data_IF_979535025908
#
_entry.id   IF_979535025908
#
_cell.length_a   1.000
_cell.length_b   1.000
_cell.length_c   1.000
_cell.angle_alpha   90.00
_cell.angle_beta   90.00
_cell.angle_gamma   90.00
#
_symmetry.space_group_name_H-M   'P 1'
#
loop_
_entity.id
_entity.type
_entity.pdbx_description
1 polymer ?
#
# COMPACT_ATOMS: atom_id res chain seq x y z
N UNK A 1 0.89 29.13 -24.49
CA UNK A 1 1.36 27.70 -24.30
C UNK A 1 0.59 26.93 -23.19
N UNK A 2 0.42 26.31 -23.36
CA UNK A 2 -0.28 25.25 -22.16
C UNK A 2 1.06 24.75 -21.12
N UNK A 3 1.49 24.99 -19.94
CA UNK A 3 2.40 24.91 -19.58
C UNK A 3 2.04 23.39 -19.15
N UNK A 4 3.14 21.95 -19.94
CA UNK A 4 3.18 20.72 -19.77
C UNK A 4 3.52 20.35 -17.92
N UNK A 5 2.36 20.58 -17.13
CA UNK A 5 1.83 19.95 -16.19
C UNK A 5 2.35 18.34 -15.89
N UNK A 6 3.78 18.31 -16.05
CA UNK A 6 4.47 16.76 -15.83
C UNK A 6 3.61 16.46 -14.05
N UNK A 7 2.69 15.73 -14.27
CA UNK A 7 1.61 15.26 -13.46
C UNK A 7 2.27 14.03 -13.13
N UNK A 8 2.78 13.91 -11.84
CA UNK A 8 3.97 13.15 -11.32
C UNK A 8 3.09 11.66 -11.25
N UNK A 9 3.55 11.07 -11.87
CA UNK A 9 2.94 8.97 -11.52
C UNK A 9 3.74 8.83 -9.83
N UNK A 10 3.34 9.09 -8.81
CA UNK A 10 3.68 8.72 -7.93
C UNK A 10 3.70 7.30 -7.16
N UNK A 11 4.33 6.12 -7.41
CA UNK A 11 4.24 4.93 -6.66
C UNK A 11 4.28 5.07 -5.63
N UNK A 12 3.18 4.11 -4.95
CA UNK A 12 2.81 3.29 -3.67
C UNK A 12 3.80 1.89 -3.44
N UNK A 13 4.51 2.06 -2.17
CA UNK A 13 5.14 0.39 -2.97
C UNK A 13 4.46 -0.12 -1.43
N UNK A 14 3.82 -1.27 -1.55
CA UNK A 14 3.37 -2.19 -0.50
C UNK A 14 4.44 -3.18 -0.03
N UNK A 15 4.77 -3.71 1.17
CA UNK A 15 5.37 -4.11 1.79
C UNK A 15 5.01 -5.15 2.43
N UNK A 16 5.66 -6.25 2.62
CA UNK A 16 5.76 -7.49 3.92
C UNK A 16 7.12 -7.93 3.95
N UNK A 17 7.10 -8.14 4.96
CA UNK A 17 8.97 -9.30 5.04
C UNK A 17 8.86 -9.90 5.96
N UNK A 18 9.41 -11.04 6.59
CA UNK A 18 9.74 -11.44 7.46
C UNK A 18 10.16 -10.86 8.85
N UNK A 19 10.29 -11.30 9.94
CA UNK A 19 11.32 -10.25 10.98
C UNK A 19 12.65 -10.67 11.06
N UNK A 20 12.92 -9.63 11.62
CA UNK A 20 13.88 -8.92 11.81
C UNK A 20 15.24 -8.75 10.17
N UNK A 21 14.64 -8.35 9.43
CA UNK A 21 14.97 -8.13 8.22
C UNK A 21 15.84 -7.09 8.07
N UNK A 22 16.83 -6.73 7.53
CA UNK A 22 17.99 -5.69 7.19
C UNK A 22 17.69 -4.63 6.35
N UNK A 23 17.84 -3.75 6.90
CA UNK A 23 17.52 -2.49 5.87
C UNK A 23 18.28 -2.34 4.40
N UNK A 24 19.46 -3.12 4.19
CA UNK A 24 20.61 -2.99 3.18
C UNK A 24 19.05 -4.17 2.26
N UNK A 25 18.49 -5.35 2.89
CA UNK A 25 17.76 -6.07 2.14
C UNK A 25 16.25 -5.47 1.52
N UNK A 26 15.39 -4.60 2.46
CA UNK A 26 14.86 -3.73 1.88
C UNK A 26 14.86 -2.89 0.92
N UNK A 27 15.92 -2.12 0.81
CA UNK A 27 16.47 -1.16 -0.21
C UNK A 27 16.71 -1.96 -1.66
N UNK A 28 17.64 -3.03 -1.33
CA UNK A 28 17.93 -3.77 -2.81
C UNK A 28 16.89 -4.66 -3.57
N UNK A 29 15.67 -5.05 -2.19
CA UNK A 29 14.72 -5.35 -2.90
C UNK A 29 13.78 -4.06 -3.65
N UNK A 30 13.35 -3.06 -3.35
CA UNK A 30 13.14 -1.90 -3.74
C UNK A 30 13.85 -1.90 -5.43
N UNK A 31 14.66 -1.48 -5.07
CA UNK A 31 16.10 -1.37 -6.69
C UNK A 31 15.54 -2.26 -7.22
N UNK A 32 15.95 -3.70 -7.26
CA UNK A 32 15.50 -4.71 -7.91
C UNK A 32 14.00 -4.84 -8.60
N UNK A 33 13.04 -4.79 -7.85
CA UNK A 33 11.50 -4.90 -8.12
C UNK A 33 11.40 -3.97 -9.36
N UNK A 34 11.49 -2.23 -8.82
CA UNK A 34 11.78 -0.91 -10.40
C UNK A 34 12.67 -1.47 -11.04
N UNK A 35 13.66 -1.75 -10.89
CA UNK A 35 14.98 -2.13 -12.07
C UNK A 35 14.12 -3.17 -13.06
N UNK A 36 13.63 -4.55 -12.58
CA UNK A 36 12.84 -5.69 -13.39
C UNK A 36 11.45 -5.27 -14.21
N UNK A 37 11.31 -4.43 -13.67
CA UNK A 37 9.95 -4.15 -14.14
C UNK A 37 9.37 -2.53 -14.58
N UNK A 38 11.34 -2.12 -14.95
CA UNK A 38 11.48 -0.99 -15.97
C UNK A 38 10.56 0.15 -15.14
N UNK A 39 10.53 0.26 -13.93
CA UNK A 39 10.16 1.61 -13.44
C UNK A 39 11.36 2.51 -12.80
N UNK A 40 10.51 3.99 -13.52
CA UNK A 40 11.77 4.92 -13.03
C UNK A 40 12.94 4.63 -12.31
N UNK A 41 14.54 4.53 -12.96
CA UNK A 41 15.49 4.38 -12.18
C UNK A 41 15.74 4.95 -11.32
N UNK A 42 15.38 6.23 -10.51
CA UNK A 42 15.48 7.11 -9.82
C UNK A 42 14.45 7.02 -8.50
N UNK A 43 13.70 5.34 -8.36
CA UNK A 43 12.90 5.16 -7.70
C UNK A 43 13.28 5.50 -6.51
N UNK A 44 14.41 5.49 -5.79
CA UNK A 44 14.41 5.65 -4.40
C UNK A 44 15.29 7.22 -4.09
N UNK A 45 15.80 8.10 -5.34
CA UNK A 45 15.79 9.24 -5.60
C UNK A 45 15.58 10.18 -4.32
N UNK A 46 15.67 11.21 -3.33
CA UNK A 46 15.45 11.99 -2.33
C UNK A 46 14.81 13.42 -3.22
N UNK A 47 14.08 13.97 -2.75
CA UNK A 47 13.63 14.86 -2.57
C UNK A 47 12.74 15.43 -4.14
N UNK A 48 12.26 16.58 -4.48
CA UNK A 48 11.60 16.46 -5.71
C UNK A 48 11.96 15.88 -6.93
N UNK A 49 11.40 14.88 -7.03
CA UNK A 49 11.54 13.68 -8.56
C UNK A 49 11.70 12.27 -8.30
N UNK A 50 11.61 11.93 -7.18
CA UNK A 50 11.18 10.57 -7.03
C UNK A 50 10.21 10.21 -7.11
N UNK A 51 10.20 8.51 -7.62
CA UNK A 51 8.68 7.91 -8.08
C UNK A 51 7.95 7.51 -7.24
N UNK A 52 8.69 7.69 -5.93
CA UNK A 52 7.93 6.28 -4.55
C UNK A 52 7.28 7.82 -3.60
N UNK A 53 5.95 8.19 -3.70
CA UNK A 53 5.49 8.56 -2.91
C UNK A 53 5.34 7.99 -1.27
N UNK A 54 5.60 6.57 -1.26
CA UNK A 54 5.34 6.20 0.29
C UNK A 54 5.77 4.60 0.46
N UNK A 55 5.51 4.16 1.34
CA UNK A 55 5.53 2.55 1.64
C UNK A 55 4.14 2.27 2.22
N UNK A 56 3.13 1.20 2.00
CA UNK A 56 2.62 0.62 2.89
C UNK A 56 2.65 -0.86 3.44
N UNK A 57 1.88 -1.39 4.58
CA UNK A 57 1.72 -2.20 5.28
C UNK A 57 0.45 -2.68 5.89
N UNK A 58 0.96 -3.86 6.90
CA UNK A 58 0.11 -4.16 8.05
C UNK A 58 0.56 -4.08 9.02
N UNK A 59 -0.82 -3.40 10.02
CA UNK A 59 -0.28 -3.10 11.32
C UNK A 59 1.04 -3.55 12.05
N UNK A 60 0.61 -4.25 12.71
CA UNK A 60 2.18 -5.14 13.01
C UNK A 60 3.48 -5.34 12.58
N UNK A 61 3.66 -4.73 11.11
CA UNK A 61 4.69 -4.60 10.32
C UNK A 61 5.65 -3.46 10.55
N UNK A 62 4.22 -2.06 11.26
CA UNK A 62 5.11 -0.95 11.31
C UNK A 62 6.27 -0.62 12.93
N UNK A 63 6.42 -1.79 13.26
CA UNK A 63 7.22 -2.53 14.30
C UNK A 63 8.49 -3.07 13.63
N UNK A 64 8.61 -3.32 12.74
CA UNK A 64 9.81 -3.79 12.26
C UNK A 64 10.84 -2.56 12.19
N UNK A 65 11.92 -1.83 13.00
CA UNK A 65 12.66 -1.26 13.35
C UNK A 65 13.43 -1.12 11.99
N UNK A 66 13.83 -1.65 11.13
CA UNK A 66 14.27 -1.63 9.59
C UNK A 66 13.47 -1.16 8.85
N UNK A 67 12.32 -1.27 8.82
CA UNK A 67 11.12 -0.15 7.61
C UNK A 67 11.00 0.74 8.36
N UNK A 68 11.23 1.35 9.31
CA UNK A 68 10.83 2.89 9.97
C UNK A 68 12.22 3.34 10.03
N UNK A 69 13.23 2.61 10.22
CA UNK A 69 14.65 3.40 9.76
C UNK A 69 14.49 4.06 8.40
N UNK A 70 14.17 3.02 7.41
CA UNK A 70 14.52 3.13 5.78
C UNK A 70 13.32 4.42 5.22
N UNK A 71 12.37 4.22 5.65
CA UNK A 71 10.99 5.20 5.55
C UNK A 71 12.01 6.55 6.17
N UNK A 72 12.07 6.76 7.58
CA UNK A 72 13.01 7.94 7.60
C UNK A 72 13.91 8.62 6.96
N UNK A 73 14.66 7.51 6.62
CA UNK A 73 16.20 7.93 5.88
C UNK A 73 16.03 8.42 4.18
N UNK A 74 15.01 8.07 4.01
CA UNK A 74 14.54 8.09 2.29
C UNK A 74 13.44 9.12 2.49
N UNK A 75 12.95 9.83 3.86
CA UNK A 75 11.80 10.61 3.98
C UNK A 75 10.39 10.18 2.54
N UNK A 76 10.14 8.78 3.62
CA UNK A 76 8.96 8.36 2.80
C UNK A 76 7.99 8.14 3.70
N UNK A 77 6.86 8.21 3.12
CA UNK A 77 5.55 8.66 4.11
C UNK A 77 5.19 6.51 4.50
N UNK A 78 5.01 6.42 5.63
CA UNK A 78 4.49 5.07 6.04
C UNK A 78 3.18 5.20 6.57
N UNK A 79 2.40 4.32 5.16
CA UNK A 79 0.87 4.47 6.16
C UNK A 79 0.83 2.55 6.52
N UNK A 80 -0.24 2.57 6.85
CA UNK A 80 0.02 0.99 7.90
C UNK A 80 -1.89 1.18 7.62
N UNK A 81 -2.08 -0.69 7.42
CA UNK A 81 -3.51 -0.97 7.66
C UNK A 81 -4.02 -1.73 8.71
N UNK A 82 -5.36 -2.32 8.86
CA UNK A 82 -5.47 -3.46 9.86
C UNK A 82 -5.88 -4.98 8.69
N UNK A 83 -5.72 -5.98 9.42
CA UNK A 83 -5.96 -6.73 8.70
C UNK A 83 -7.25 -6.71 7.80
N UNK A 84 -8.34 -6.49 8.58
CA UNK A 84 -9.67 -6.07 8.51
C UNK A 84 -9.71 -5.62 7.06
N UNK A 85 -8.93 -4.48 6.93
CA UNK A 85 -9.25 -3.74 5.44
C UNK A 85 -8.41 -3.92 4.84
N UNK A 86 -7.46 -4.96 4.74
CA UNK A 86 -6.46 -5.11 3.56
C UNK A 86 -7.32 -6.39 3.39
N UNK A 87 -8.38 -6.82 3.80
CA UNK A 87 -8.77 -8.14 3.51
C UNK A 87 -9.88 -7.87 2.21
N UNK A 88 -10.74 -7.14 2.54
CA UNK A 88 -11.65 -6.38 2.05
C UNK A 88 -10.89 -6.00 -0.16
N UNK A 89 -9.62 -6.09 -0.16
CA UNK A 89 -9.59 -5.42 -1.66
C UNK A 89 -8.95 -6.81 -2.44
N UNK A 90 -9.35 -6.85 -3.37
CA UNK A 90 -9.25 -7.56 -4.55
C UNK A 90 -7.67 -7.64 -5.34
N UNK A 91 -6.66 -8.31 -4.69
CA UNK A 91 -5.49 -8.64 -4.96
C UNK A 91 -5.06 -9.02 -6.44
N UNK A 92 -4.26 -9.05 -7.15
CA UNK A 92 -3.79 -9.51 -8.12
C UNK A 92 -3.19 -11.19 -7.93
N UNK A 93 -2.49 -11.40 -6.91
CA UNK A 93 -2.08 -12.59 -6.46
C UNK A 93 -2.69 -12.52 -5.13
N UNK A 94 -3.65 -12.98 -4.86
CA UNK A 94 -4.08 -14.05 -3.54
C UNK A 94 -3.10 -14.95 -3.25
N UNK A 95 -2.67 -15.30 -1.91
CA UNK A 95 -2.27 -16.43 -0.97
C UNK A 95 -3.18 -17.19 0.23
N UNK A 96 -3.57 -18.42 0.10
CA UNK A 96 -4.14 -18.87 1.43
C UNK A 96 -3.87 -18.80 3.10
N UNK A 97 -2.31 -19.35 2.54
CA UNK A 97 -1.28 -18.77 4.08
C UNK A 97 -1.17 -18.02 4.69
N UNK A 98 -0.79 -16.42 3.48
CA UNK A 98 -0.88 -15.43 3.78
C UNK A 98 -2.61 -15.35 4.60
N UNK A 99 -3.06 -15.33 4.00
CA UNK A 99 -4.67 -15.21 4.47
C UNK A 99 -4.72 -15.68 5.95
N UNK A 100 -4.36 -17.39 6.43
CA UNK A 100 -4.55 -17.87 7.38
C UNK A 100 -3.80 -17.14 8.69
N UNK A 101 -2.56 -16.65 8.33
CA UNK A 101 -1.89 -16.01 8.94
C UNK A 101 -1.65 -14.82 9.35
N UNK A 102 -2.20 -13.61 8.25
CA UNK A 102 -2.71 -12.14 8.31
C UNK A 102 -3.43 -11.84 8.64
N UNK A 103 -4.79 -12.72 8.17
CA UNK A 103 -5.77 -12.17 7.95
C UNK A 103 -6.41 -11.80 6.58
N UNK A 104 -5.62 -11.69 5.92
CA UNK A 104 -5.34 -10.93 4.19
C UNK A 104 -4.99 -11.77 3.37
N UNK A 105 -5.49 -11.94 1.60
CA UNK A 105 -4.99 -12.83 1.16
C UNK A 105 -3.86 -12.36 0.47
N UNK A 106 -3.74 -10.97 0.64
CA UNK A 106 -1.95 -10.53 0.44
C UNK A 106 -1.41 -8.97 1.14
N UNK A 107 -0.84 -8.77 2.04
CA UNK A 107 -0.49 -7.65 2.74
C UNK A 107 0.32 -6.50 1.48
N UNK A 108 1.52 -6.85 0.95
CA UNK A 108 1.55 -5.89 0.17
C UNK A 108 0.93 -5.32 -0.94
N UNK A 109 -0.07 -5.74 -1.82
CA UNK A 109 -0.69 -5.63 -3.03
C UNK A 109 -1.88 -4.80 -2.21
N UNK A 110 -2.62 -5.16 -1.39
CA UNK A 110 -3.63 -4.87 -0.70
C UNK A 110 -3.46 -3.62 0.05
N UNK A 111 -2.29 -3.23 0.98
CA UNK A 111 -1.32 -2.23 1.17
C UNK A 111 -1.09 -0.88 0.51
N UNK A 112 -0.18 -1.86 -0.84
CA UNK A 112 -0.37 -0.73 -2.03
C UNK A 112 -0.94 0.40 -2.80
N UNK A 113 -2.39 -0.70 -3.35
CA UNK A 113 -3.50 -0.19 -3.40
C UNK A 113 -4.21 0.33 -2.65
N UNK A 114 -4.45 0.41 -1.59
CA UNK A 114 -5.31 1.44 -0.26
C UNK A 114 -4.37 2.64 -0.81
N UNK A 115 -2.83 2.24 -0.27
CA UNK A 115 -2.44 3.89 -0.52
C UNK A 115 -2.43 4.46 -1.64
N UNK A 116 -2.34 3.96 -2.87
CA UNK A 116 -2.72 4.64 -4.14
C UNK A 116 -3.82 5.66 -4.16
N UNK A 117 -5.06 4.18 -3.30
CA UNK A 117 -6.00 5.36 -3.41
C UNK A 117 -6.59 6.71 -2.51
N UNK A 118 -5.30 6.52 -1.78
CA UNK A 118 -5.11 7.46 -0.50
C UNK A 118 -6.60 7.15 0.47
N UNK A 119 -6.46 6.01 0.98
CA UNK A 119 -7.64 5.88 1.37
C UNK A 119 -7.18 5.59 2.98
N UNK A 120 -8.04 6.52 3.93
CA UNK A 120 -7.56 6.76 5.43
C UNK A 120 -8.42 5.83 6.18
N UNK A 121 -8.05 4.69 6.63
CA UNK A 121 -8.98 4.02 7.55
C UNK A 121 -9.58 4.31 8.51
N UNK A 122 -8.70 5.36 9.15
CA UNK A 122 -9.49 6.02 10.57
C UNK A 122 -10.52 6.94 10.36
N UNK A 123 -10.45 7.88 9.01
CA UNK A 123 -11.45 8.49 9.15
C UNK A 123 -12.45 7.77 8.62
N UNK A 124 -12.64 6.50 8.03
CA UNK A 124 -13.65 5.81 7.13
C UNK A 124 -14.42 5.44 8.45
N UNK A 125 -13.75 5.19 9.60
CA UNK A 125 -14.40 4.77 10.90
C UNK A 125 -15.33 5.90 11.31
N UNK A 126 -14.37 7.27 11.99
CA UNK A 126 -14.79 7.79 12.23
C UNK A 126 -16.59 9.03 11.88
N UNK A 127 -16.78 8.44 10.52
CA UNK A 127 -17.83 9.21 9.58
C UNK A 127 -18.92 7.96 10.39
N UNK A 128 -18.65 7.30 10.20
CA UNK A 128 -19.46 5.56 10.75
C UNK A 128 -20.08 5.90 12.27
N UNK A 129 -18.98 6.25 12.81
CA UNK A 129 -18.81 6.18 14.24
C UNK A 129 -20.08 7.59 14.89
N UNK A 130 -20.11 8.73 13.67
CA UNK A 130 -20.74 9.69 13.84
C UNK A 130 -22.82 9.59 13.40
N UNK A 131 -22.74 8.15 12.50
CA UNK A 131 -23.60 7.98 12.34
C UNK A 131 -24.56 7.17 13.56
N UNK A 132 -23.43 6.39 14.43
CA UNK A 132 -24.24 5.55 15.34
C UNK A 132 -24.24 6.13 16.98
N UNK A 133 -23.70 7.54 17.24
CA UNK A 133 -23.73 8.01 18.53
C UNK A 133 -25.10 8.08 19.57
N UNK A 134 -26.02 7.83 18.70
CA UNK A 134 -27.06 7.28 19.65
C UNK A 134 -26.99 6.04 20.20
N UNK A 135 -26.41 5.14 20.19
CA UNK A 135 -25.96 3.99 20.86
C UNK A 135 -24.81 3.66 20.92
N UNK A 136 -24.34 3.70 22.25
CA UNK A 136 -23.49 2.53 23.02
C UNK A 136 -22.50 3.38 24.08
N UNK A 137 -23.04 3.98 24.72
CA UNK A 137 -21.93 4.17 26.16
C UNK A 137 -22.19 2.97 26.88
N UNK A 138 -21.06 1.95 26.50
CA UNK A 138 -20.22 1.34 27.55
C UNK A 138 -18.98 0.43 27.54
N UNK A 139 -17.72 0.72 27.49
CA UNK A 139 -16.68 -0.41 27.41
C UNK A 139 -16.71 -1.67 26.96
N UNK A 140 -16.90 -1.68 25.65
CA UNK A 140 -16.63 -3.18 25.10
C UNK A 140 -15.66 -3.07 24.14
N UNK A 141 -14.12 -3.99 23.98
CA UNK A 141 -13.83 -3.90 23.08
C UNK A 141 -14.64 -3.96 21.43
N UNK A 142 -14.58 -3.09 20.15
CA UNK A 142 -15.21 -3.24 19.28
C UNK A 142 -14.99 -4.49 18.92
N UNK A 143 -15.05 -5.32 18.48
CA UNK A 143 -15.36 -6.63 17.33
C UNK A 143 -15.83 -6.06 16.08
N UNK A 144 -15.12 -5.14 15.44
CA UNK A 144 -15.20 -5.29 13.79
C UNK A 144 -15.83 -6.56 13.24
N UNK A 145 -17.29 -6.52 13.56
CA UNK A 145 -18.10 -7.17 12.50
C UNK A 145 -18.17 -6.99 11.16
N UNK A 146 -17.33 -8.25 10.78
CA UNK A 146 -16.57 -8.04 9.36
C UNK A 146 -18.07 -7.88 8.30
N UNK A 147 -19.51 -8.77 8.54
CA UNK A 147 -20.19 -8.29 7.75
C UNK A 147 -21.11 -7.68 8.06
N UNK A 148 -20.44 -6.38 8.99
CA UNK A 148 -21.28 -4.94 8.57
C UNK A 148 -20.78 -3.84 7.51
N UNK A 149 -19.79 -4.52 7.50
CA UNK A 149 -19.10 -3.86 6.26
C UNK A 149 -20.04 -4.20 4.88
N UNK A 150 -20.23 -3.58 4.65
CA UNK A 150 -21.30 -3.67 2.98
C UNK A 150 -19.96 -3.05 2.27
N UNK A 151 -18.71 -3.11 2.42
CA UNK A 151 -17.30 -2.84 1.81
C UNK A 151 -17.65 -3.78 0.74
N UNK A 152 -18.55 -4.37 0.05
CA UNK A 152 -18.51 -4.69 -1.40
C UNK A 152 -17.21 -4.31 -2.12
N UNK A 153 -16.92 -4.96 -3.46
CA UNK A 153 -15.59 -5.23 -4.03
C UNK A 153 -15.05 -3.12 -5.20
N UNK A 154 -16.19 -2.15 -4.00
CA UNK A 154 -16.33 -0.85 -5.19
C UNK A 154 -14.25 0.04 -4.40
N UNK A 155 -14.12 -0.19 -3.40
CA UNK A 155 -13.09 0.25 -2.70
C UNK A 155 -11.67 0.35 -4.20
N UNK A 156 -11.69 -0.29 -5.28
CA UNK A 156 -10.97 -0.41 -6.24
C UNK A 156 -11.22 0.45 -7.24
N UNK A 157 -13.08 0.61 -7.46
CA UNK A 157 -13.38 1.10 -8.91
C UNK A 157 -12.61 2.69 -8.98
N UNK A 158 -11.90 3.43 -8.06
CA UNK A 158 -11.40 4.24 -7.99
C UNK A 158 -9.76 3.77 -8.61
N UNK A 159 -10.07 4.00 -10.43
CA UNK A 159 -8.72 4.44 -10.70
C UNK A 159 -7.38 4.06 -10.81
N UNK A 160 -7.10 2.41 -9.74
CA UNK A 160 -6.07 2.22 -9.16
C UNK A 160 -5.20 1.23 -9.63
N UNK A 161 -4.32 1.00 -9.88
CA UNK A 161 -3.62 -0.18 -10.98
C UNK A 161 -2.41 -0.82 -9.96
N UNK A 162 -2.48 -2.19 -9.40
CA UNK A 162 -1.33 -2.75 -9.03
C UNK A 162 -0.45 -2.82 -10.37
N UNK A 163 0.62 -2.47 -10.91
CA UNK A 163 1.32 -2.04 -11.61
C UNK A 163 2.18 -3.23 -11.73
N UNK A 164 2.62 -3.54 -10.57
CA UNK A 164 3.82 -5.10 -9.62
C UNK A 164 3.32 -6.13 -9.00
N UNK A 165 2.21 -6.60 -9.12
CA UNK A 165 1.72 -7.63 -8.55
C UNK A 165 3.21 -8.29 -7.60
N UNK A 166 2.83 -8.96 -6.10
CA UNK A 166 3.66 -9.32 -5.45
C UNK A 166 5.25 -10.11 -5.87
N UNK A 167 6.00 -9.74 -5.51
CA UNK A 167 7.37 -10.34 -5.83
C UNK A 167 8.06 -10.81 -4.39
N UNK A 168 8.57 -12.01 -4.34
CA UNK A 168 9.03 -12.10 -3.13
C UNK A 168 10.58 -12.04 -3.15
N UNK A 169 11.53 -11.39 -3.04
CA UNK A 169 13.10 -11.00 -2.94
C UNK A 169 14.06 -11.67 -1.81
N UNK A 170 14.66 -11.67 -1.71
CA UNK A 170 16.01 -12.07 -0.65
C UNK A 170 17.15 -11.98 -1.55
N UNK A 171 17.91 -11.50 -0.33
CA UNK A 171 19.32 -11.20 -0.73
C UNK A 171 20.10 -12.34 -0.24
N UNK A 172 21.16 -12.44 -1.01
CA UNK A 172 22.74 -13.67 -0.39
C UNK A 172 23.42 -13.03 0.75
N UNK A 173 23.15 -14.33 1.90
CA UNK A 173 23.79 -13.37 3.20
C UNK A 173 23.19 -12.09 3.66
N UNK A 174 22.23 -12.28 3.66
CA UNK A 174 20.81 -11.47 4.63
C UNK A 174 19.76 -12.64 5.30
N UNK A 175 19.27 -12.08 6.35
CA UNK A 175 18.28 -13.24 7.11
C UNK A 175 16.77 -13.29 6.21
N UNK A 176 16.02 -14.00 5.94
CA UNK A 176 14.73 -13.93 5.58
C UNK A 176 14.61 -13.24 4.25
N UNK A 177 13.03 -12.62 4.30
CA UNK A 177 12.84 -12.01 2.68
C UNK A 177 11.82 -10.91 3.12
N UNK A 178 12.00 -10.04 2.00
CA UNK A 178 10.86 -8.97 1.97
C UNK A 178 9.88 -9.21 0.50
N UNK A 179 9.02 -9.07 0.32
CA UNK A 179 7.67 -9.03 -0.50
C UNK A 179 7.49 -7.80 -0.86
N UNK A 180 7.13 -7.21 -1.62
CA UNK A 180 7.27 -6.01 -2.21
C UNK A 180 6.29 -5.66 -3.64
N UNK A 181 5.28 -4.88 -3.89
CA UNK A 181 4.37 -4.85 -4.89
C UNK A 181 3.81 -3.26 -5.21
N UNK A 182 4.09 -2.90 -5.78
CA UNK A 182 3.66 -1.45 -6.57
C UNK A 182 2.46 -1.29 -6.86
N UNK A 183 1.65 -0.08 -6.86
CA UNK A 183 0.72 0.62 -7.26
C UNK A 183 0.64 2.04 -7.57
N UNK A 184 -0.31 2.04 -8.29
CA UNK A 184 -0.32 4.41 -9.09
C UNK A 184 -1.98 4.80 -8.75
N UNK A 185 -2.37 5.43 -8.42
CA UNK A 185 -3.38 6.18 -9.52
C UNK A 185 -3.36 6.22 -10.86
N UNK A 186 -4.08 5.29 -11.66
CA UNK A 186 -4.51 5.87 -12.94
C UNK A 186 -5.59 6.86 -12.79
N UNK A 187 -4.73 7.92 -13.88
CA UNK A 187 -5.92 9.02 -14.19
C UNK A 187 -6.61 8.94 -15.10
N UNK A 188 -7.91 9.08 -15.09
CA UNK A 188 -8.86 8.93 -16.58
C UNK A 188 -8.18 9.44 -17.75
N UNK A 189 -8.34 8.33 -18.36
CA UNK A 189 -7.46 9.54 -19.97
C UNK A 189 -8.43 10.61 -20.06
N UNK A 190 -7.78 11.86 -20.12
CA UNK A 190 -8.48 13.06 -20.57
C UNK A 190 -9.23 12.55 -22.23
N UNK A 191 -10.44 13.13 -22.11
CA UNK A 191 -11.25 12.79 -23.43
C UNK A 191 -10.22 13.91 -24.27
N UNK A 192 -9.87 13.69 -24.99
CA UNK A 192 -9.03 14.67 -26.04
C UNK A 192 -9.96 15.06 -26.40
N UNK A 193 -10.29 16.33 -26.43
CA UNK A 193 -11.37 17.62 -27.57
C UNK A 193 -11.04 17.17 -28.73
N UNK A 194 -11.31 16.32 -29.36
CA UNK A 194 -11.81 16.18 -30.69
C UNK A 194 -13.28 16.96 -31.11
N UNK A 195 -13.49 17.87 -30.75
CA UNK A 195 -14.63 19.10 -31.30
C UNK A 195 -13.93 20.00 -32.29
N UNK A 196 -14.07 20.31 -33.78
CA UNK A 196 -13.93 20.98 -35.11
C UNK A 196 -13.45 22.61 -34.40
#
# INVERSE_FOLDING_TARGET
MPKLQRQSQHFWVGFGCQKGVSRKLIEMAIEHVFRENQLNQSALAKGFGGAIAGLATINNKASEVSLGEFCQLRNFSLKTYPAEILRLVCVPNPAEKTAKTMGTPSVAEAAAMLAAANIDWQSTIATQIGESEERFSNHQSLQLNAHSLNLTPYLIDIGVRCLVPKQIFRLHGEPGAVTIAVATLIQPLSKNNSAR
#
